data_IF_970539025741
#
_entry.id   IF_970539025741
#
_cell.length_a   1.000
_cell.length_b   1.000
_cell.length_c   1.000
_cell.angle_alpha   90.00
_cell.angle_beta   90.00
_cell.angle_gamma   90.00
#
_symmetry.space_group_name_H-M   'P 1'
#
loop_
_entity.id
_entity.type
_entity.pdbx_description
1 polymer ?
#
# COMPACT_ATOMS: atom_id res chain seq x y z
N UNK A 1 -26.46 2.08 0.95
CA UNK A 1 -25.77 2.59 -0.79
C UNK A 1 -25.19 1.19 0.04
N UNK A 2 -24.52 0.47 -1.43
CA UNK A 2 -23.30 -0.55 -1.53
C UNK A 2 -22.46 0.02 -1.44
N UNK A 3 -21.31 -0.35 -0.74
CA UNK A 3 -20.02 -0.10 -1.29
C UNK A 3 -19.31 -1.01 -2.11
N UNK A 4 -19.68 -0.46 -3.59
CA UNK A 4 -18.35 -0.97 -4.62
C UNK A 4 -16.79 -1.33 -4.14
N UNK A 5 -16.42 -2.09 -4.32
CA UNK A 5 -14.91 -2.79 -3.63
C UNK A 5 -14.45 -2.84 -5.12
N UNK A 6 -13.91 -2.06 -4.81
CA UNK A 6 -12.15 -1.56 -5.39
C UNK A 6 -11.94 -3.29 -6.01
N UNK A 7 -11.95 -4.09 -5.48
CA UNK A 7 -11.42 -5.11 -5.09
C UNK A 7 -11.95 -6.77 -5.76
N UNK A 8 -14.07 -6.10 -6.10
CA UNK A 8 -14.18 -6.70 -7.13
C UNK A 8 -14.30 -6.22 -8.55
N UNK A 9 -14.29 -4.74 -8.29
CA UNK A 9 -14.45 -4.39 -9.96
C UNK A 9 -13.22 -4.54 -10.86
N UNK A 10 -11.76 -4.87 -10.33
CA UNK A 10 -10.62 -4.85 -11.01
C UNK A 10 -9.88 -6.05 -10.31
N UNK A 11 -9.30 -7.02 -11.31
CA UNK A 11 -8.63 -8.14 -10.96
C UNK A 11 -7.23 -8.51 -10.24
N UNK A 12 -7.04 -6.90 -9.87
CA UNK A 12 -6.14 -6.91 -8.40
C UNK A 12 -5.54 -7.75 -7.57
N UNK A 13 -6.83 -8.75 -7.25
CA UNK A 13 -6.38 -9.67 -5.82
C UNK A 13 -5.88 -10.85 -7.17
N UNK A 14 -6.16 -11.28 -8.30
CA UNK A 14 -5.81 -12.04 -8.83
C UNK A 14 -4.11 -11.44 -9.45
N UNK A 15 -3.57 -10.28 -9.24
CA UNK A 15 -2.31 -10.10 -9.58
C UNK A 15 -1.94 -10.67 -8.89
N UNK A 16 -0.17 -11.04 -8.53
CA UNK A 16 0.44 -11.81 -7.54
C UNK A 16 1.51 -10.56 -7.13
N UNK A 17 1.55 -9.28 -7.32
CA UNK A 17 2.80 -8.34 -6.92
C UNK A 17 1.60 -7.11 -6.30
N UNK A 18 0.29 -7.01 -6.90
CA UNK A 18 -0.39 -6.09 -6.26
C UNK A 18 -1.36 -6.55 -5.33
N UNK A 19 -1.27 -5.49 -4.04
CA UNK A 19 -2.73 -5.50 -2.66
C UNK A 19 -3.57 -4.12 -3.15
N UNK A 20 -4.33 -4.62 -2.61
CA UNK A 20 -5.91 -3.95 -2.30
C UNK A 20 -6.92 -4.17 -1.49
N UNK A 21 -7.25 -3.39 -0.28
CA UNK A 21 -8.48 -4.00 0.75
C UNK A 21 -9.44 -3.52 0.17
N UNK A 22 -10.71 -4.32 0.87
CA UNK A 22 -12.08 -4.13 0.73
C UNK A 22 -12.19 -3.22 2.08
N UNK A 23 -12.97 -1.83 1.47
CA UNK A 23 -12.70 -0.59 2.55
C UNK A 23 -11.88 0.40 2.72
N UNK A 24 -11.32 0.36 1.51
CA UNK A 24 -9.96 1.44 1.23
C UNK A 24 -10.08 1.47 -0.75
N UNK A 25 -9.93 2.91 -1.13
CA UNK A 25 -9.75 3.08 -2.34
C UNK A 25 -8.21 3.12 -2.42
N UNK A 26 -7.20 2.33 -2.05
CA UNK A 26 -6.00 2.64 -1.87
C UNK A 26 -5.94 0.79 -2.98
N UNK A 27 -4.42 1.05 -3.40
CA UNK A 27 -4.05 0.20 -4.37
C UNK A 27 -1.93 0.19 -4.15
N UNK A 28 -1.77 -0.84 -3.95
CA UNK A 28 0.04 -0.68 -3.71
C UNK A 28 0.73 -2.03 -4.29
N UNK A 29 1.74 -2.03 -4.60
CA UNK A 29 2.18 -2.66 -5.72
C UNK A 29 3.98 -3.14 -4.72
N UNK A 30 4.27 -4.20 -4.63
CA UNK A 30 5.85 -4.76 -4.53
C UNK A 30 7.18 -4.34 -5.41
N UNK A 31 7.98 -3.99 -4.81
CA UNK A 31 9.14 -4.25 -5.91
C UNK A 31 10.20 -5.25 -5.26
N UNK A 32 10.13 -6.07 -6.14
CA UNK A 32 10.89 -7.09 -5.68
C UNK A 32 12.07 -7.34 -6.25
N UNK A 33 12.96 -6.52 -6.68
CA UNK A 33 14.40 -6.26 -6.83
C UNK A 33 15.38 -5.33 -5.89
N UNK A 34 14.63 -4.80 -5.13
CA UNK A 34 15.29 -3.96 -4.18
C UNK A 34 14.48 -3.93 -2.53
N UNK A 35 14.92 -5.12 -1.80
CA UNK A 35 14.70 -5.12 -0.22
C UNK A 35 15.91 -3.65 0.13
N UNK A 36 16.29 -2.97 -0.52
CA UNK A 36 17.01 -1.90 -0.03
C UNK A 36 16.28 -0.14 0.59
N UNK A 37 15.73 -0.53 2.03
CA UNK A 37 15.76 0.11 2.76
C UNK A 37 14.87 2.12 2.14
N UNK A 38 14.31 1.84 1.07
CA UNK A 38 14.02 3.21 0.42
C UNK A 38 12.55 3.03 -0.60
N UNK A 39 11.91 2.25 0.64
CA UNK A 39 10.35 2.53 0.73
C UNK A 39 9.89 3.85 1.18
N UNK A 40 10.56 4.83 0.07
CA UNK A 40 10.75 6.21 0.50
C UNK A 40 9.35 6.45 0.29
N UNK A 41 8.86 7.69 0.45
CA UNK A 41 7.47 8.55 0.43
C UNK A 41 6.82 8.26 -0.62
N UNK A 42 7.37 7.70 -1.96
CA UNK A 42 7.04 7.79 -3.30
C UNK A 42 6.95 6.31 -3.70
N UNK A 43 6.21 6.08 -4.38
CA UNK A 43 6.17 4.92 -5.38
C UNK A 43 7.38 4.96 -6.33
N UNK A 44 8.58 3.79 -6.80
CA UNK A 44 9.93 4.10 -7.43
C UNK A 44 9.06 4.23 -8.84
N UNK A 45 9.93 4.35 -9.87
CA UNK A 45 9.39 4.55 -11.50
C UNK A 45 8.92 3.41 -11.94
N UNK A 46 9.83 2.03 -11.56
CA UNK A 46 9.10 1.06 -11.97
C UNK A 46 7.88 0.27 -11.50
N UNK A 47 7.59 1.04 -9.66
CA UNK A 47 6.14 0.39 -9.38
C UNK A 47 5.05 0.88 -10.38
N UNK A 48 5.77 2.82 -10.29
CA UNK A 48 4.44 3.07 -11.24
C UNK A 48 4.53 2.48 -12.39
N UNK A 49 5.64 2.03 -13.39
CA UNK A 49 5.04 1.99 -14.74
C UNK A 49 4.37 0.24 -14.85
N UNK A 50 4.48 -1.00 -13.61
CA UNK A 50 3.90 -1.39 -13.75
C UNK A 50 2.58 -1.36 -13.35
N UNK A 51 2.07 -0.52 -12.12
CA UNK A 51 0.91 0.21 -12.10
C UNK A 51 0.20 0.34 -13.43
N UNK A 52 0.60 1.83 -13.60
CA UNK A 52 0.29 2.06 -15.50
C UNK A 52 0.35 0.98 -16.68
N UNK A 53 0.64 -0.05 -16.84
CA UNK A 53 0.78 -1.15 -17.21
C UNK A 53 -0.67 -1.90 -17.18
N UNK A 54 -0.54 -2.35 -15.76
CA UNK A 54 -1.54 -3.72 -15.45
C UNK A 54 -3.25 -2.32 -15.55
N UNK A 55 -3.17 -1.48 -14.99
CA UNK A 55 -4.48 -0.80 -15.06
C UNK A 55 -4.76 0.07 -16.98
N UNK A 56 -3.43 -0.06 -17.70
CA UNK A 56 -3.85 0.33 -19.14
C UNK A 56 -4.67 -1.16 -19.87
N UNK A 57 -4.42 -2.26 -19.41
CA UNK A 57 -4.78 -3.39 -19.75
C UNK A 57 -6.54 -3.34 -19.41
N UNK A 58 -6.81 -2.70 -17.90
CA UNK A 58 -7.94 -2.84 -17.87
C UNK A 58 -9.00 -1.72 -18.19
N UNK A 59 -8.44 -0.97 -19.10
CA UNK A 59 -8.94 -0.11 -19.77
C UNK A 59 -9.03 1.60 -19.76
N UNK A 60 -7.52 1.51 -18.55
CA UNK A 60 -7.33 3.27 -18.22
C UNK A 60 -6.62 3.21 -19.27
N UNK A 61 -6.76 4.71 -19.29
CA UNK A 61 -6.12 5.77 -20.44
C UNK A 61 -5.41 6.59 -19.85
N UNK A 62 -3.94 7.32 -20.01
CA UNK A 62 -3.07 8.41 -19.33
C UNK A 62 -4.03 9.74 -19.69
N UNK A 63 -4.45 9.91 -18.56
CA UNK A 63 -5.08 11.25 -18.78
C UNK A 63 -4.08 12.72 -18.47
N UNK A 64 -3.72 12.69 -17.34
CA UNK A 64 -1.96 13.57 -17.15
C UNK A 64 -0.94 12.52 -16.32
N UNK A 65 0.19 12.77 -16.38
CA UNK A 65 1.25 11.75 -15.83
C UNK A 65 1.45 11.35 -14.67
N UNK A 66 -0.06 11.48 -13.71
CA UNK A 66 -0.55 11.69 -12.54
C UNK A 66 -1.49 11.20 -12.31
N UNK A 67 -2.75 11.23 -13.36
CA UNK A 67 -3.89 10.46 -13.66
C UNK A 67 -4.09 9.54 -14.53
N UNK A 68 -4.68 8.20 -14.67
CA UNK A 68 -5.44 7.96 -15.56
C UNK A 68 -6.65 7.51 -15.09
N UNK A 69 -7.21 7.45 -16.63
CA UNK A 69 -9.41 7.10 -16.24
C UNK A 69 -9.80 6.30 -16.84
N UNK A 70 -10.36 5.67 -16.62
CA UNK A 70 -11.43 4.41 -17.05
C UNK A 70 -12.81 4.72 -16.79
N UNK A 71 -13.52 5.23 -17.91
CA UNK A 71 -15.17 5.88 -17.35
C UNK A 71 -14.98 6.73 -16.79
N UNK A 72 -15.92 6.90 -15.88
CA UNK A 72 -15.76 7.66 -13.99
C UNK A 72 -14.79 7.25 -13.15
N UNK A 73 -14.06 6.67 -13.30
CA UNK A 73 -13.01 6.06 -12.30
C UNK A 73 -11.61 6.99 -12.93
N UNK A 74 -10.70 7.40 -11.70
CA UNK A 74 -9.87 7.95 -12.03
C UNK A 74 -8.61 7.48 -11.10
N UNK A 75 -7.64 6.94 -11.18
CA UNK A 75 -6.27 6.22 -10.51
C UNK A 75 -5.69 7.50 -10.96
N UNK A 76 -4.91 7.95 -9.59
CA UNK A 76 -3.82 8.94 -8.92
C UNK A 76 -2.50 8.38 -8.72
N UNK A 77 -1.82 8.48 -8.69
CA UNK A 77 -0.74 8.72 -8.53
C UNK A 77 0.37 10.09 -7.95
N UNK A 78 -0.04 9.93 -6.70
CA UNK A 78 0.24 10.86 -5.45
C UNK A 78 1.79 11.57 -6.12
N UNK A 79 1.79 12.98 -5.81
CA UNK A 79 3.46 13.59 -5.97
C UNK A 79 4.39 13.11 -4.86
N UNK A 80 5.32 13.15 -5.29
CA UNK A 80 6.93 13.55 -4.10
C UNK A 80 6.27 14.36 -3.38
N UNK A 81 6.83 14.12 -1.93
CA UNK A 81 7.00 15.09 -0.96
C UNK A 81 8.22 15.78 -1.36
N UNK A 82 8.59 16.97 -1.28
CA UNK A 82 9.78 17.74 -0.93
C UNK A 82 10.75 17.26 0.37
N UNK A 83 10.16 16.77 1.20
CA UNK A 83 10.81 16.03 2.70
C UNK A 83 10.51 14.45 2.54
N UNK A 84 11.64 14.02 2.65
CA UNK A 84 11.85 12.90 2.87
C UNK A 84 11.50 12.12 4.24
N UNK A 85 10.76 10.76 5.02
CA UNK A 85 10.83 10.41 5.69
C UNK A 85 9.23 10.84 6.57
N UNK A 86 8.55 11.44 5.74
CA UNK A 86 7.24 12.21 6.45
C UNK A 86 5.55 11.12 6.36
N UNK A 87 4.99 11.19 7.02
CA UNK A 87 3.51 10.65 6.33
C UNK A 87 3.25 11.05 5.45
N UNK A 88 3.04 10.11 4.44
CA UNK A 88 2.51 10.48 2.99
C UNK A 88 0.99 10.42 3.30
N UNK A 89 0.27 10.08 4.33
CA UNK A 89 -0.95 9.53 4.63
C UNK A 89 -1.66 10.66 4.83
N UNK A 90 -2.83 10.93 4.53
CA UNK A 90 -3.83 11.72 4.40
C UNK A 90 -5.24 10.72 5.02
N UNK A 91 -6.28 11.92 5.72
CA UNK A 91 -7.14 11.16 6.82
C UNK A 91 -8.56 10.67 5.36
N UNK A 92 -8.66 11.13 4.37
CA UNK A 92 -9.52 10.96 3.10
C UNK A 92 -9.36 9.82 2.74
N UNK A 93 -7.96 8.99 2.61
CA UNK A 93 -7.22 8.14 2.31
C UNK A 93 -8.48 6.52 3.13
N UNK A 94 -9.09 6.85 4.25
CA UNK A 94 -10.15 6.16 4.87
C UNK A 94 -11.33 6.04 4.47
N UNK A 95 -11.57 7.11 3.27
CA UNK A 95 -12.61 7.40 3.08
C UNK A 95 -12.94 6.89 1.49
N UNK A 96 -13.91 5.62 1.81
CA UNK A 96 -13.91 4.49 0.29
C UNK A 96 -14.74 5.79 -0.64
N UNK A 97 -14.22 5.47 -1.88
CA UNK A 97 -14.44 6.67 -2.79
C UNK A 97 -14.67 5.45 -4.46
N UNK A 98 -15.80 5.46 -4.73
CA UNK A 98 -16.64 4.24 -5.86
C UNK A 98 -15.41 5.01 -7.17
N UNK A 99 -14.79 6.70 -7.72
CA UNK A 99 -14.74 7.01 -8.68
C UNK A 99 -13.39 7.16 -8.36
N UNK A 100 -12.43 6.84 -7.66
CA UNK A 100 -10.89 6.85 -7.33
C UNK A 100 -10.50 6.57 -6.68
N UNK A 101 -9.15 5.88 -7.30
CA UNK A 101 -8.34 4.65 -7.07
C UNK A 101 -6.88 5.47 -6.89
N UNK A 102 -6.09 5.04 -5.65
CA UNK A 102 -5.12 6.08 -4.96
C UNK A 102 -3.92 4.89 -5.41
N UNK A 103 -2.75 5.05 -5.90
CA UNK A 103 -1.87 4.06 -6.18
C UNK A 103 -0.49 4.71 -5.24
N UNK A 104 -0.59 3.96 -3.83
CA UNK A 104 0.15 4.28 -2.70
C UNK A 104 1.51 3.58 -2.70
N UNK A 105 2.50 3.66 -1.63
CA UNK A 105 3.46 2.64 -1.05
C UNK A 105 2.84 1.70 -0.54
N UNK A 106 3.77 0.80 -0.14
CA UNK A 106 3.38 -0.40 0.85
C UNK A 106 2.98 0.36 2.21
N UNK A 107 4.11 1.07 2.07
CA UNK A 107 4.14 1.93 3.93
C UNK A 107 2.99 2.55 4.07
N UNK A 108 2.92 3.60 3.51
CA UNK A 108 1.47 4.43 3.13
C UNK A 108 0.57 4.01 3.54
N UNK A 109 0.10 2.35 2.54
CA UNK A 109 -0.65 2.10 2.78
C UNK A 109 -1.24 0.61 3.77
N UNK A 110 0.50 0.22 4.64
CA UNK A 110 0.01 0.32 6.20
C UNK A 110 -0.07 0.77 7.26
N UNK A 111 0.13 2.40 6.68
CA UNK A 111 -0.48 3.58 7.57
C UNK A 111 -1.74 3.80 7.92
N UNK A 112 -2.29 3.55 6.43
CA UNK A 112 -3.83 3.75 6.67
C UNK A 112 -4.52 2.78 7.20
N UNK A 113 -3.95 1.27 7.43
CA UNK A 113 -4.48 0.35 7.75
C UNK A 113 -4.43 0.62 9.44
N UNK A 114 -3.30 1.01 9.84
CA UNK A 114 -3.33 1.49 10.94
C UNK A 114 -4.27 2.44 11.86
N UNK A 115 -4.60 3.40 11.03
CA UNK A 115 -5.52 4.52 11.40
C UNK A 115 -6.84 3.66 11.11
N UNK A 116 -7.17 2.98 9.99
CA UNK A 116 -8.13 2.17 10.34
C UNK A 116 -8.70 0.93 11.50
N UNK A 117 -7.75 0.79 11.82
CA UNK A 117 -7.66 -0.42 13.52
C UNK A 117 -8.22 0.34 14.20
N UNK A 118 -6.97 2.07 14.48
CA UNK A 118 -7.60 2.33 15.78
C UNK A 118 -8.92 3.12 15.47
N UNK A 119 -9.28 3.38 14.02
CA UNK A 119 -10.34 4.14 13.99
C UNK A 119 -11.78 2.75 14.11
N UNK A 120 -11.79 1.66 14.01
CA UNK A 120 -12.79 0.36 14.36
C UNK A 120 -12.20 -0.12 15.82
N UNK A 121 -11.21 0.80 17.05
CA UNK A 121 -11.34 -0.29 18.26
C UNK A 121 -11.02 -2.12 17.61
N UNK A 122 -10.67 -2.42 16.99
CA UNK A 122 -9.96 -3.28 16.88
C UNK A 122 -8.20 -3.63 17.39
N UNK A 123 -7.94 -4.31 17.76
CA UNK A 123 -6.66 -5.03 18.02
C UNK A 123 -6.32 -5.81 16.77
N UNK A 124 -7.15 -6.41 15.92
CA UNK A 124 -6.68 -6.99 14.67
C UNK A 124 -5.28 -6.83 14.21
N UNK A 125 -4.44 -7.64 13.93
CA UNK A 125 -3.45 -7.15 12.98
C UNK A 125 -3.30 -7.69 11.60
N UNK A 126 -4.37 -9.10 11.46
CA UNK A 126 -4.47 -9.80 10.28
C UNK A 126 -4.24 -8.96 8.91
N UNK A 127 -5.08 -7.55 8.37
CA UNK A 127 -4.73 -6.67 7.51
C UNK A 127 -3.65 -6.43 7.45
N UNK A 128 -2.84 -5.98 8.01
CA UNK A 128 -1.13 -5.89 8.46
C UNK A 128 -0.70 -6.85 7.90
N UNK A 129 -1.10 -7.94 8.14
CA UNK A 129 0.09 -9.24 7.76
C UNK A 129 -0.64 -9.90 6.53
N UNK A 130 -1.79 -9.59 5.77
CA UNK A 130 -2.30 -9.96 4.91
C UNK A 130 -1.54 -8.53 3.72
N UNK A 131 -1.20 -7.31 3.82
CA UNK A 131 -0.75 -6.93 3.47
C UNK A 131 1.14 -7.48 3.51
N UNK A 132 1.73 -7.79 4.18
CA UNK A 132 3.19 -8.19 4.08
C UNK A 132 3.32 -9.31 3.29
N UNK A 133 1.95 -10.56 3.47
CA UNK A 133 1.94 -11.50 2.55
C UNK A 133 2.16 -11.13 1.73
N UNK A 134 1.68 -9.76 0.90
CA UNK A 134 2.34 -9.71 -0.66
C UNK A 134 2.53 -8.91 -0.78
N UNK A 135 2.81 -7.77 -0.39
CA UNK A 135 3.66 -6.31 -0.24
C UNK A 135 4.18 -5.51 1.15
N UNK A 136 5.81 -6.48 1.58
CA UNK A 136 6.34 -6.03 2.76
C UNK A 136 6.43 -4.96 2.43
N UNK A 137 6.53 -4.06 3.81
CA UNK A 137 6.63 -2.31 3.84
C UNK A 137 7.91 -2.14 4.41
N UNK A 138 8.22 -0.92 4.94
CA UNK A 138 9.23 -0.36 5.98
C UNK A 138 8.39 -0.47 7.16
N UNK A 139 8.68 -1.14 8.18
CA UNK A 139 8.09 -1.26 9.61
C UNK A 139 8.89 -0.20 10.28
N UNK A 140 9.86 0.04 9.92
CA UNK A 140 10.49 0.83 11.41
C UNK A 140 10.47 2.58 10.20
N UNK A 141 10.41 2.98 9.32
CA UNK A 141 9.96 4.05 8.81
C UNK A 141 8.38 4.54 9.64
N UNK A 142 7.95 3.03 9.24
CA UNK A 142 6.08 4.09 9.38
C UNK A 142 6.44 3.85 11.37
N UNK A 143 7.00 2.84 12.12
CA UNK A 143 7.23 3.56 13.32
C UNK A 143 7.63 4.66 13.87
N UNK A 144 8.56 5.49 12.65
CA UNK A 144 9.41 6.74 13.09
C UNK A 144 8.75 7.93 12.80
N UNK A 145 7.66 7.46 11.58
CA UNK A 145 6.56 8.35 11.03
C UNK A 145 5.16 8.98 12.08
N UNK A 146 5.29 7.41 12.66
CA UNK A 146 3.99 7.40 13.99
C UNK A 146 3.98 8.54 14.89
N UNK A 147 5.15 8.98 15.40
CA UNK A 147 5.63 9.62 16.68
C UNK A 147 4.50 11.15 17.02
N UNK A 148 3.92 10.31 18.08
CA UNK A 148 2.62 11.99 18.34
C UNK A 148 1.67 11.94 17.50
N UNK A 149 1.57 10.62 16.63
CA UNK A 149 0.12 10.29 16.20
C UNK A 149 -0.70 9.27 16.74
N UNK A 150 -1.87 9.59 16.49
CA UNK A 150 -3.15 8.36 16.80
C UNK A 150 -2.43 7.16 16.98
N UNK A 151 -2.02 6.40 15.67
CA UNK A 151 -1.31 5.44 15.77
C UNK A 151 0.28 4.87 16.52
N UNK A 152 0.80 6.15 17.39
CA UNK A 152 1.61 5.29 17.78
C UNK A 152 1.92 4.40 18.92
N UNK A 153 0.76 4.02 19.46
CA UNK A 153 0.74 3.09 20.52
C UNK A 153 1.03 1.72 19.79
N UNK A 154 -0.16 1.56 19.03
CA UNK A 154 -0.45 0.51 18.45
C UNK A 154 1.09 0.23 17.34
N UNK A 155 1.79 0.96 16.77
CA UNK A 155 2.77 0.86 15.97
C UNK A 155 4.41 0.31 17.10
N UNK A 156 4.45 1.09 17.67
CA UNK A 156 5.22 0.58 18.85
C UNK A 156 4.92 -1.24 19.51
N UNK A 157 3.69 -1.08 19.56
CA UNK A 157 3.05 -2.49 20.72
C UNK A 157 3.57 -3.76 19.91
N UNK A 158 3.28 -3.29 18.15
CA UNK A 158 3.15 -4.21 17.21
C UNK A 158 4.54 -4.86 16.17
N UNK A 159 5.63 -3.72 16.74
CA UNK A 159 6.69 -3.74 16.20
C UNK A 159 7.07 -4.65 15.71
N UNK A 160 7.85 -5.67 16.78
CA UNK A 160 8.67 -7.38 17.27
C UNK A 160 7.96 -8.30 16.55
N UNK A 161 6.89 -8.07 16.59
CA UNK A 161 6.10 -9.56 16.00
C UNK A 161 5.70 -9.13 14.44
N UNK A 162 5.29 -7.95 13.62
CA UNK A 162 5.05 -7.47 12.70
C UNK A 162 6.64 -7.49 11.82
N UNK A 163 7.68 -7.24 12.62
CA UNK A 163 9.38 -7.57 12.22
C UNK A 163 9.41 -9.07 11.74
N UNK A 164 9.40 -9.92 12.62
CA UNK A 164 9.39 -11.43 13.24
C UNK A 164 8.49 -11.86 11.74
N UNK A 165 7.53 -11.55 11.76
CA UNK A 165 6.32 -12.69 10.89
C UNK A 165 6.76 -11.87 9.35
N UNK A 166 7.32 -10.38 9.02
CA UNK A 166 7.41 -10.21 7.66
C UNK A 166 9.40 -10.60 7.52
N UNK A 167 9.59 -10.89 8.48
CA UNK A 167 10.98 -11.59 8.17
C UNK A 167 10.68 -13.14 7.80
N UNK A 168 10.01 -13.24 8.34
CA UNK A 168 9.52 -14.99 8.08
C UNK A 168 9.07 -15.19 6.38
N UNK A 169 7.77 -14.71 6.13
CA UNK A 169 7.73 -14.47 4.31
C UNK A 169 8.97 -13.87 3.66
N UNK A 170 9.42 -13.07 4.10
CA UNK A 170 10.37 -12.84 2.72
C UNK A 170 11.48 -14.30 2.82
N UNK A 171 11.68 -14.71 3.85
CA UNK A 171 12.54 -15.74 3.90
C UNK A 171 12.07 -17.23 3.21
N UNK A 172 10.43 -16.83 3.45
CA UNK A 172 9.71 -17.95 2.76
C UNK A 172 9.65 -17.55 0.63
N UNK A 173 9.83 -16.89 1.05
CA UNK A 173 9.53 -15.86 -0.74
C UNK A 173 10.75 -16.39 -1.40
N UNK A 174 11.93 -15.99 -0.71
CA UNK A 174 13.75 -15.76 -1.06
C UNK A 174 14.49 -17.01 -1.26
N UNK A 175 13.94 -18.03 -0.61
CA UNK A 175 14.62 -19.23 -0.21
C UNK A 175 14.58 -20.44 -1.56
N UNK A 176 13.86 -19.51 -2.44
CA UNK A 176 14.05 -19.99 -3.96
C UNK A 176 14.70 -19.73 -4.73
N UNK A 177 15.41 -18.01 -4.73
CA UNK A 177 15.89 -16.94 -5.49
C UNK A 177 17.42 -17.50 -5.13
N UNK A 178 17.80 -18.68 -5.57
CA UNK A 178 19.53 -19.47 -5.54
C UNK A 178 20.07 -18.14 -6.53
N UNK A 179 21.34 -17.27 -5.41
CA UNK A 179 21.97 -16.27 -6.29
C UNK A 179 22.02 -16.56 -7.47
N UNK A 180 21.82 -15.97 -8.31
CA UNK A 180 22.04 -15.85 -9.73
C UNK A 180 24.22 -15.73 -10.07
#
# INVERSE_FOLDING_TARGET
MSIVDITQTYPILQDKHLYAQSGLSLVTIYDDNWFVRNDYDILSRGQRDYLQTFFHQQGFQQKTGKVMVCDEVELHFPDPKRVLALSSYFPEMLIPNKKELIAVTPTTFAEALFHQIVASGTDSLDSIKSLIDKCPYNIELLRDISYRTAIEAITKASFDELMRYQQQVIIKKFKRKKAL
#
